data_IF_037189149292
#
_entry.id   IF_037189149292
#
_cell.length_a   1.000
_cell.length_b   1.000
_cell.length_c   1.000
_cell.angle_alpha   90.00
_cell.angle_beta   90.00
_cell.angle_gamma   90.00
#
_symmetry.space_group_name_H-M   'P 1'
#
loop_
_entity.id
_entity.type
_entity.pdbx_description
1 polymer ?
#
# COMPACT_ATOMS: atom_id res chain seq x y z
N UNK A 1 -6.86 -21.81 22.69
CA UNK A 1 -6.36 -20.65 23.26
C UNK A 1 -6.65 -19.35 22.15
N UNK A 2 -7.29 -18.49 23.19
CA UNK A 2 -7.79 -17.46 22.66
C UNK A 2 -6.69 -16.47 22.36
N UNK A 3 -6.18 -16.15 21.39
CA UNK A 3 -5.31 -14.94 21.20
C UNK A 3 -5.90 -13.41 21.47
N UNK A 4 -5.70 -13.20 22.36
CA UNK A 4 -6.54 -11.28 22.69
C UNK A 4 -5.89 -11.10 21.09
N UNK A 5 -7.44 -10.19 20.62
CA UNK A 5 -7.50 -9.88 19.92
C UNK A 5 -6.92 -8.05 20.00
N UNK A 6 -5.37 -7.77 19.96
CA UNK A 6 -4.83 -6.80 19.60
C UNK A 6 -5.23 -5.84 18.51
N UNK A 7 -6.32 -4.94 18.67
CA UNK A 7 -7.15 -4.10 17.23
C UNK A 7 -6.60 -3.01 17.20
N UNK A 8 -5.33 -3.66 15.97
CA UNK A 8 -4.47 -3.08 15.32
C UNK A 8 -5.35 -2.52 14.07
N UNK A 9 -6.26 -1.42 14.07
CA UNK A 9 -6.45 -0.32 12.92
C UNK A 9 -6.14 -0.39 12.06
N UNK A 10 -5.56 -0.89 11.22
CA UNK A 10 -4.80 -0.77 9.78
C UNK A 10 -5.75 0.47 8.87
N UNK A 11 -5.33 1.49 9.02
CA UNK A 11 -6.20 2.34 8.30
C UNK A 11 -5.63 2.80 7.24
N UNK A 12 -6.63 3.01 5.94
CA UNK A 12 -5.72 3.09 4.56
C UNK A 12 -5.53 4.93 5.02
N UNK A 13 -4.08 4.94 3.48
CA UNK A 13 -3.98 6.26 3.04
C UNK A 13 -5.48 7.13 3.15
N UNK A 14 -5.88 8.35 3.18
CA UNK A 14 -6.87 8.95 3.01
C UNK A 14 -6.63 9.29 1.49
N UNK A 15 -6.17 9.05 0.61
CA UNK A 15 -5.79 9.65 -0.52
C UNK A 15 -6.60 8.26 -1.18
N UNK A 16 -6.26 7.13 -0.48
CA UNK A 16 -6.73 5.77 -1.50
C UNK A 16 -8.39 6.00 -0.90
N UNK A 17 -8.48 6.56 0.15
CA UNK A 17 -9.70 6.20 0.73
C UNK A 17 -10.91 7.16 -0.07
N UNK A 18 -10.33 8.42 -0.16
CA UNK A 18 -11.35 9.15 -1.42
C UNK A 18 -11.50 8.76 -2.24
N UNK A 19 -9.79 8.11 -3.10
CA UNK A 19 -10.33 7.41 -4.07
C UNK A 19 -11.60 6.47 -4.55
N UNK A 20 -11.49 5.43 -3.32
CA UNK A 20 -12.51 4.41 -3.08
C UNK A 20 -13.83 4.50 -2.58
N UNK A 21 -13.91 5.71 -2.29
CA UNK A 21 -15.19 5.96 -1.80
C UNK A 21 -16.46 6.38 -2.62
N UNK A 22 -16.46 6.73 -3.69
CA UNK A 22 -17.34 6.69 -4.93
C UNK A 22 -18.08 5.09 -5.26
N UNK A 23 -17.63 4.00 -4.91
CA UNK A 23 -17.61 3.02 -4.97
C UNK A 23 -18.49 2.60 -3.91
N UNK A 24 -18.75 3.19 -2.93
CA UNK A 24 -19.83 2.46 -1.85
C UNK A 24 -20.61 3.75 -1.75
N UNK A 25 -21.21 4.77 -2.68
CA UNK A 25 -22.11 5.40 -2.73
C UNK A 25 -22.80 5.39 -3.88
N UNK A 26 -23.65 3.96 -3.75
CA UNK A 26 -23.80 2.95 -4.73
C UNK A 26 -22.89 3.60 -6.15
N UNK A 27 -21.74 2.64 -6.35
CA UNK A 27 -20.67 2.78 -7.27
C UNK A 27 -21.21 3.68 -8.52
N UNK A 28 -20.86 4.22 -9.53
CA UNK A 28 -21.86 5.40 -10.88
C UNK A 28 -21.91 4.18 -11.88
N UNK A 29 -20.79 3.11 -11.63
CA UNK A 29 -20.84 2.09 -13.07
C UNK A 29 -22.43 1.51 -13.00
N UNK A 30 -23.02 1.26 -11.71
CA UNK A 30 -24.35 0.20 -11.61
C UNK A 30 -25.19 1.25 -12.69
N UNK A 31 -25.12 2.29 -12.95
CA UNK A 31 -26.28 3.16 -14.23
C UNK A 31 -25.88 2.96 -15.71
N UNK A 32 -24.99 2.12 -15.54
CA UNK A 32 -24.19 2.20 -17.37
C UNK A 32 -23.63 0.24 -17.14
N UNK A 33 -21.99 0.54 -17.68
CA UNK A 33 -21.70 -0.84 -17.83
C UNK A 33 -21.21 -1.99 -16.78
N UNK A 34 -22.06 -1.30 -15.61
CA UNK A 34 -21.77 -2.33 -14.75
C UNK A 34 -23.47 -2.90 -14.94
N UNK A 35 -24.08 -2.32 -14.85
CA UNK A 35 -25.68 -2.36 -14.91
C UNK A 35 -26.53 -4.44 -15.31
N UNK A 36 -26.74 -4.28 -14.41
CA UNK A 36 -27.42 -6.18 -14.32
C UNK A 36 -26.26 -7.07 -14.03
N UNK A 37 -25.40 -6.61 -13.66
CA UNK A 37 -24.02 -7.78 -13.62
C UNK A 37 -23.37 -7.52 -12.29
N UNK A 38 -22.96 -5.93 -11.48
CA UNK A 38 -22.96 -6.06 -10.10
C UNK A 38 -23.68 -6.27 -8.94
N UNK A 39 -23.00 -6.58 -8.28
CA UNK A 39 -24.24 -6.86 -7.16
C UNK A 39 -23.97 -5.60 -5.79
N UNK A 40 -24.86 -5.24 -5.42
CA UNK A 40 -24.42 -3.80 -4.72
C UNK A 40 -25.94 -4.55 -3.23
N UNK A 41 -25.26 -5.12 -2.28
CA UNK A 41 -26.41 -5.69 -1.21
C UNK A 41 -25.38 -5.84 0.34
N UNK A 42 -24.60 -4.17 0.91
CA UNK A 42 -24.26 -3.95 1.44
C UNK A 42 -24.32 -4.92 3.16
N UNK A 43 -25.37 -5.81 3.54
CA UNK A 43 -26.03 -6.00 4.50
C UNK A 43 -25.68 -7.81 4.15
N UNK A 44 -25.34 -8.37 2.90
CA UNK A 44 -24.88 -9.94 2.38
C UNK A 44 -23.32 -9.38 2.19
N UNK A 45 -22.47 -8.27 2.36
CA UNK A 45 -21.21 -8.13 2.54
C UNK A 45 -21.05 -8.15 0.84
N UNK A 46 -22.22 -7.65 0.06
CA UNK A 46 -21.94 -7.70 -1.60
C UNK A 46 -21.87 -6.24 -1.96
N UNK A 47 -20.84 -5.71 -1.33
CA UNK A 47 -19.98 -4.15 -1.78
C UNK A 47 -18.87 -4.21 -2.68
N UNK A 48 -18.52 -3.12 -3.10
CA UNK A 48 -16.69 -3.27 -3.40
C UNK A 48 -15.42 -3.97 -2.56
N UNK A 49 -14.58 -4.93 -2.59
CA UNK A 49 -14.05 -5.88 -2.15
C UNK A 49 -12.74 -5.95 -2.49
N UNK A 50 -12.01 -6.74 -2.04
CA UNK A 50 -10.39 -7.39 -2.46
C UNK A 50 -9.79 -6.85 -2.08
N UNK A 51 -9.58 -5.30 -1.75
CA UNK A 51 -8.64 -4.81 -1.61
C UNK A 51 -8.11 -4.43 0.15
N UNK A 52 -6.89 -4.51 -0.23
CA UNK A 52 -6.18 -4.02 1.55
C UNK A 52 -4.79 -3.55 1.22
N UNK A 53 -4.27 -2.85 2.77
CA UNK A 53 -2.85 -2.61 2.81
C UNK A 53 -2.49 -1.51 2.46
N UNK A 54 -1.15 -0.99 1.73
CA UNK A 54 -1.19 0.21 2.16
C UNK A 54 -1.46 1.17 2.95
N UNK A 55 -0.59 0.30 4.29
CA UNK A 55 -1.34 0.75 5.65
C UNK A 55 -0.36 2.30 6.41
N UNK A 56 1.32 2.26 5.50
CA UNK A 56 2.01 3.78 5.34
C UNK A 56 1.82 4.31 4.06
N UNK A 57 2.35 5.22 3.79
CA UNK A 57 2.83 6.34 2.78
C UNK A 57 2.57 5.78 1.60
N UNK A 58 2.09 6.18 0.83
CA UNK A 58 1.79 6.02 -0.95
C UNK A 58 2.59 5.54 -1.65
N UNK A 59 3.71 6.12 -1.39
CA UNK A 59 5.21 6.75 -1.88
C UNK A 59 6.12 5.50 -1.72
N UNK A 60 5.83 4.66 -0.60
CA UNK A 60 6.67 4.07 0.37
C UNK A 60 5.72 2.26 -0.06
N UNK A 61 4.83 2.58 -0.74
CA UNK A 61 4.77 1.05 -1.10
C UNK A 61 5.20 0.91 -2.52
N UNK A 62 5.47 -0.85 -2.32
CA UNK A 62 6.76 -1.49 -3.09
C UNK A 62 6.52 -2.22 -3.89
N UNK A 63 5.04 -3.04 -3.62
CA UNK A 63 4.30 -4.42 -3.98
C UNK A 63 3.05 -4.09 -4.27
N UNK A 64 2.10 -4.10 -5.84
CA UNK A 64 0.73 -4.00 -6.03
C UNK A 64 0.36 -5.24 -6.56
N UNK A 65 -0.29 -6.08 -5.72
CA UNK A 65 -0.83 -7.36 -6.04
C UNK A 65 -2.58 -7.07 -6.42
N UNK A 66 -2.38 -7.50 -8.18
CA UNK A 66 -4.00 -7.42 -8.91
C UNK A 66 -4.76 -8.35 -8.78
N UNK A 67 -5.34 -8.95 -7.99
CA UNK A 67 -6.23 -10.28 -8.34
C UNK A 67 -7.38 -9.70 -9.83
N UNK A 68 -8.17 -10.93 -9.63
CA UNK A 68 -9.08 -11.11 -10.86
C UNK A 68 -10.22 -10.07 -10.30
N UNK A 69 -11.19 -10.46 -9.42
CA UNK A 69 -12.53 -10.30 -8.55
C UNK A 69 -12.56 -10.85 -7.26
N UNK A 70 -13.25 -10.06 -6.43
CA UNK A 70 -13.06 -10.72 -5.49
C UNK A 70 -14.37 -11.91 -5.56
N UNK A 71 -14.20 -13.09 -5.08
CA UNK A 71 -15.49 -14.33 -4.64
C UNK A 71 -16.75 -13.78 -4.09
N UNK A 72 -17.62 -14.29 -3.87
CA UNK A 72 -18.69 -14.58 -3.27
C UNK A 72 -17.99 -14.45 -1.93
N UNK A 73 -19.06 -13.32 -0.82
CA UNK A 73 -18.85 -13.26 0.85
C UNK A 73 -18.77 -14.13 1.65
N UNK A 74 -17.94 -14.34 2.62
CA UNK A 74 -18.50 -15.35 3.61
C UNK A 74 -19.61 -15.32 4.24
N UNK A 75 -20.24 -16.68 4.78
CA UNK A 75 -21.41 -16.63 5.21
C UNK A 75 -22.00 -15.46 6.32
N UNK A 76 -20.96 -15.17 7.38
CA UNK A 76 -21.33 -14.25 8.37
C UNK A 76 -20.38 -12.28 7.76
N UNK A 77 -19.89 -12.40 6.46
CA UNK A 77 -19.23 -11.50 6.05
C UNK A 77 -20.77 -9.87 5.39
N UNK A 78 -20.42 -8.74 6.64
CA UNK A 78 -21.56 -7.81 6.23
C UNK A 78 -20.93 -6.64 6.53
N UNK A 79 -21.52 -5.55 5.32
CA UNK A 79 -21.02 -4.37 6.08
C UNK A 79 -22.05 -3.06 6.08
N UNK A 80 -23.13 -3.40 6.15
CA UNK A 80 -24.11 -2.58 6.69
C UNK A 80 -24.66 -1.84 8.07
N UNK A 81 -23.32 -1.91 9.01
CA UNK A 81 -23.76 -1.44 9.75
C UNK A 81 -24.23 -0.39 10.67
N UNK A 82 -23.33 0.71 9.79
CA UNK A 82 -23.56 2.15 9.87
C UNK A 82 -24.33 3.14 9.19
N UNK A 83 -24.32 2.02 8.15
CA UNK A 83 -24.66 2.94 6.45
C UNK A 83 -23.41 3.87 6.14
N UNK A 84 -22.34 4.33 6.58
CA UNK A 84 -21.89 5.24 6.34
C UNK A 84 -20.78 4.92 5.24
N UNK A 85 -20.43 6.07 4.09
CA UNK A 85 -19.28 5.29 2.86
C UNK A 85 -17.93 4.77 3.55
N UNK A 86 -17.60 5.58 4.57
CA UNK A 86 -16.29 5.82 5.05
C UNK A 86 -16.24 4.32 5.85
N UNK A 87 -17.74 3.72 6.78
CA UNK A 87 -17.43 2.83 7.65
C UNK A 87 -18.09 1.34 6.77
N UNK A 88 -18.53 1.31 5.80
CA UNK A 88 -18.37 0.66 4.60
C UNK A 88 -17.25 0.32 4.26
N UNK A 89 -16.78 1.16 3.53
CA UNK A 89 -15.15 1.12 2.73
C UNK A 89 -13.86 0.33 4.00
N UNK A 90 -13.94 0.99 5.40
CA UNK A 90 -12.55 0.67 6.09
C UNK A 90 -13.54 -0.72 6.41
N UNK A 91 -14.79 -1.32 6.91
CA UNK A 91 -15.51 -2.25 7.34
C UNK A 91 -14.74 -3.78 6.24
N UNK A 92 -15.00 -3.25 5.33
CA UNK A 92 -14.57 -3.78 4.15
C UNK A 92 -12.86 -4.26 3.58
N UNK A 93 -12.50 -3.24 3.62
CA UNK A 93 -10.66 -3.54 3.59
C UNK A 93 -10.08 -4.33 4.85
N UNK A 94 -10.87 -4.10 6.42
CA UNK A 94 -10.32 -4.52 7.40
C UNK A 94 -10.91 -5.76 7.33
N UNK A 95 -11.40 -6.78 7.05
CA UNK A 95 -11.92 -7.91 6.63
C UNK A 95 -11.27 -8.51 5.48
N UNK A 96 -10.65 -7.89 4.77
CA UNK A 96 -9.54 -8.44 3.45
C UNK A 96 -8.57 -8.41 4.20
N UNK A 97 -8.09 -7.46 4.71
CA UNK A 97 -6.73 -7.93 5.76
C UNK A 97 -6.64 -8.49 6.75
N UNK A 98 -7.75 -8.66 7.39
CA UNK A 98 -7.85 -9.91 8.08
C UNK A 98 -7.70 -11.51 7.96
N UNK A 99 -8.47 -11.60 6.21
CA UNK A 99 -8.66 -12.77 6.06
C UNK A 99 -7.20 -13.41 4.86
N UNK A 100 -6.36 -12.50 4.59
CA UNK A 100 -5.03 -12.78 4.31
C UNK A 100 -4.51 -12.78 5.90
N UNK A 101 -4.25 -11.68 6.52
CA UNK A 101 -3.61 -12.07 7.56
C UNK A 101 -3.34 -13.93 8.45
N UNK A 102 -4.80 -14.29 8.72
CA UNK A 102 -5.36 -15.78 9.06
C UNK A 102 -5.51 -16.73 7.96
N UNK A 103 -5.43 -16.20 6.67
CA UNK A 103 -5.22 -17.17 5.69
C UNK A 103 -6.56 -17.78 5.77
N UNK A 104 -7.81 -17.18 5.73
CA UNK A 104 -9.07 -17.71 5.89
C UNK A 104 -9.54 -19.39 5.02
N UNK A 105 -9.03 -18.75 3.98
CA UNK A 105 -9.34 -19.95 2.79
C UNK A 105 -7.98 -20.29 1.69
N UNK A 106 -8.31 -21.32 0.88
CA UNK A 106 -7.05 -21.00 0.49
C UNK A 106 -6.31 -20.27 -0.75
N UNK A 107 -7.61 -18.98 -0.80
CA UNK A 107 -6.92 -17.97 -1.90
C UNK A 107 -6.26 -17.32 -0.81
N UNK A 108 -6.78 -16.86 0.42
CA UNK A 108 -5.72 -15.65 1.11
C UNK A 108 -4.78 -16.01 1.75
N UNK A 109 -4.50 -18.27 2.07
CA UNK A 109 -3.27 -18.44 1.99
C UNK A 109 -2.64 -17.98 0.70
N UNK A 110 -2.66 -17.57 -0.26
CA UNK A 110 -1.76 -17.48 -1.60
C UNK A 110 -1.23 -16.22 -1.33
N UNK A 111 -1.74 -15.28 -1.42
CA UNK A 111 -1.20 -13.99 -0.88
C UNK A 111 -0.19 -13.91 0.18
N UNK A 112 -0.96 -14.62 1.44
CA UNK A 112 0.36 -14.61 2.37
C UNK A 112 1.21 -15.15 2.01
N UNK A 113 1.24 -16.35 1.80
CA UNK A 113 2.85 -16.63 1.36
C UNK A 113 3.61 -15.78 0.13
N UNK A 114 3.05 -15.29 -0.47
CA UNK A 114 3.48 -14.26 -1.42
C UNK A 114 4.30 -13.46 -1.35
N UNK A 115 3.13 -12.71 0.03
CA UNK A 115 4.26 -12.09 0.88
C UNK A 115 5.48 -12.29 2.07
N UNK A 116 5.13 -13.61 2.14
CA UNK A 116 6.39 -14.35 3.25
C UNK A 116 7.33 -14.66 2.35
N UNK A 117 7.12 -14.46 1.02
CA UNK A 117 8.29 -14.67 0.01
C UNK A 117 8.38 -13.52 0.10
N UNK A 118 8.18 -12.49 -0.74
CA UNK A 118 8.38 -10.90 -0.99
C UNK A 118 9.46 -10.40 0.39
N UNK A 119 9.07 -10.90 1.39
CA UNK A 119 9.36 -9.85 2.64
C UNK A 119 9.54 -11.27 3.68
N UNK A 120 11.17 -12.01 3.16
CA UNK A 120 11.48 -12.63 4.19
C UNK A 120 11.48 -12.50 5.78
N UNK A 121 11.56 -12.90 6.93
CA UNK A 121 11.68 -12.44 8.23
C UNK A 121 11.18 -11.37 8.55
N UNK A 122 10.43 -10.44 7.89
CA UNK A 122 9.07 -9.19 8.46
C UNK A 122 7.84 -9.80 8.82
N UNK A 123 7.41 -9.26 10.09
CA UNK A 123 5.71 -9.31 10.10
C UNK A 123 4.73 -8.65 9.48
N UNK A 124 3.54 -9.36 9.52
CA UNK A 124 2.55 -9.11 8.74
C UNK A 124 2.60 -7.46 8.67
N UNK A 125 2.09 -6.90 9.72
CA UNK A 125 1.64 -5.60 9.28
C UNK A 125 2.98 -4.63 8.41
N UNK A 126 3.96 -4.91 9.15
CA UNK A 126 5.09 -4.21 7.98
C UNK A 126 4.86 -4.53 6.44
N UNK A 127 4.82 -6.49 6.40
CA UNK A 127 4.31 -6.62 5.16
C UNK A 127 3.06 -6.01 4.39
N UNK A 128 2.19 -5.35 5.23
CA UNK A 128 1.08 -4.55 4.51
C UNK A 128 0.87 -3.08 4.51
N UNK A 129 2.44 -2.39 4.75
CA UNK A 129 2.46 -1.18 5.05
C UNK A 129 3.08 -0.92 3.14
N UNK A 130 3.97 -1.97 3.40
CA UNK A 130 4.50 -1.98 1.69
C UNK A 130 4.06 -2.47 0.63
N UNK A 131 2.74 -3.57 0.99
CA UNK A 131 2.36 -3.93 0.17
C UNK A 131 0.31 -3.28 -0.07
N UNK A 132 -0.06 -3.21 -1.40
CA UNK A 132 -1.26 -3.03 -1.78
C UNK A 132 -2.10 -4.26 -2.82
N UNK A 133 -2.93 -4.75 -1.87
CA UNK A 133 -3.54 -5.84 -2.76
C UNK A 133 -5.42 -5.53 -3.06
N UNK A 134 -5.58 -5.74 -3.85
CA UNK A 134 -6.74 -4.96 -5.17
C UNK A 134 -7.21 -5.92 -5.88
N UNK A 135 -8.18 -5.57 -6.99
CA UNK A 135 -9.04 -7.01 -8.12
C UNK A 135 -9.10 -5.77 -9.14
N UNK A 136 -9.03 -5.97 -10.50
CA UNK A 136 -9.08 -5.88 -11.16
C UNK A 136 -10.44 -5.43 -12.14
N UNK A 137 -11.01 -5.98 -10.80
CA UNK A 137 -12.60 -5.30 -10.91
C UNK A 137 -13.10 -5.30 -9.20
N UNK A 138 -13.64 -4.39 -8.61
CA UNK A 138 -13.67 -4.49 -7.09
C UNK A 138 -15.00 -5.55 -6.70
N UNK A 139 -15.98 -5.82 -7.59
CA UNK A 139 -17.32 -6.08 -7.15
C UNK A 139 -17.63 -7.61 -7.78
N UNK A 140 -17.90 -8.59 -6.84
CA UNK A 140 -18.04 -10.00 -7.49
C UNK A 140 -18.78 -9.57 -8.40
N UNK A 141 -18.74 -10.86 -9.28
CA UNK A 141 -19.61 -11.30 -10.17
C UNK A 141 -20.94 -11.66 -9.60
N UNK A 142 -21.83 -11.55 -10.90
CA UNK A 142 -23.30 -12.02 -10.39
C UNK A 142 -23.29 -13.49 -10.00
N UNK A 143 -22.52 -14.60 -10.23
CA UNK A 143 -22.71 -16.20 -10.18
C UNK A 143 -20.60 -16.33 -9.96
N UNK A 144 -20.90 -16.58 -8.52
CA UNK A 144 -18.99 -16.80 -8.56
C UNK A 144 -18.59 -17.69 -9.22
N UNK A 145 -16.89 -16.94 -10.08
CA UNK A 145 -16.07 -17.34 -10.99
C UNK A 145 -17.02 -16.98 -12.41
N UNK A 146 -17.91 -16.53 -12.74
CA UNK A 146 -18.39 -16.21 -13.54
C UNK A 146 -18.09 -15.44 -14.67
N UNK A 147 -18.96 -14.95 -15.70
CA UNK A 147 -18.05 -14.07 -16.29
C UNK A 147 -18.27 -12.61 -16.25
N UNK A 148 -17.26 -11.58 -15.92
CA UNK A 148 -17.00 -10.38 -15.63
C UNK A 148 -17.04 -9.72 -17.20
N UNK A 149 -17.90 -8.95 -18.05
CA UNK A 149 -18.48 -8.18 -18.95
C UNK A 149 -16.53 -7.00 -19.62
N UNK A 150 -16.28 -7.05 -20.69
CA UNK A 150 -15.35 -6.30 -20.90
C UNK A 150 -15.42 -4.89 -20.45
N UNK A 151 -16.76 -4.12 -20.91
CA UNK A 151 -17.14 -3.03 -20.47
C UNK A 151 -17.24 -2.51 -18.99
N UNK A 152 -17.70 -3.50 -18.27
CA UNK A 152 -17.40 -3.32 -16.58
C UNK A 152 -16.18 -3.59 -16.04
N UNK A 153 -15.26 -4.70 -16.91
CA UNK A 153 -14.08 -4.62 -16.51
C UNK A 153 -13.16 -3.22 -16.96
N UNK A 154 -13.25 -2.55 -18.03
CA UNK A 154 -13.20 -1.26 -18.22
C UNK A 154 -13.24 -0.17 -17.78
N UNK A 155 -14.69 -0.15 -16.81
CA UNK A 155 -15.30 0.98 -16.35
C UNK A 155 -14.46 1.00 -15.06
N UNK A 156 -14.69 -0.56 -14.47
CA UNK A 156 -13.98 -0.32 -12.78
C UNK A 156 -12.09 -0.42 -12.85
N UNK A 157 -11.64 -0.38 -14.02
CA UNK A 157 -10.20 -0.42 -14.25
C UNK A 157 -9.58 1.19 -14.76
N UNK A 158 -11.05 1.85 -15.61
CA UNK A 158 -10.52 3.38 -15.61
C UNK A 158 -11.04 4.28 -14.26
N UNK A 159 -11.64 3.78 -13.63
CA UNK A 159 -12.85 4.72 -12.25
C UNK A 159 -11.40 4.56 -11.50
N UNK A 160 -10.67 3.22 -11.11
CA UNK A 160 -10.61 2.93 -10.08
C UNK A 160 -9.07 2.32 -9.74
N UNK A 161 -9.01 1.16 -10.73
CA UNK A 161 -7.43 0.76 -10.59
C UNK A 161 -6.37 1.35 -11.19
N UNK A 162 -6.74 2.16 -12.40
CA UNK A 162 -5.91 2.66 -13.10
C UNK A 162 -4.97 4.12 -12.12
N UNK A 163 -6.07 4.50 -11.59
CA UNK A 163 -6.10 6.09 -10.64
C UNK A 163 -5.15 5.19 -9.75
N UNK A 164 -5.82 4.26 -8.58
CA UNK A 164 -4.93 3.62 -7.52
C UNK A 164 -3.14 3.38 -7.65
N UNK A 165 -3.27 2.73 -9.00
CA UNK A 165 -1.51 2.20 -9.36
C UNK A 165 -0.87 3.62 -9.87
N UNK A 166 -1.10 4.55 -10.52
CA UNK A 166 -1.14 5.69 -10.61
C UNK A 166 -0.43 6.39 -9.32
N UNK A 167 -0.92 6.64 -8.15
CA UNK A 167 -0.37 7.08 -6.27
C UNK A 167 0.57 6.28 -5.93
N UNK A 168 1.01 4.93 -6.79
CA UNK A 168 2.15 3.70 -6.23
C UNK A 168 3.09 3.61 -6.93
N UNK A 169 3.89 4.97 -7.43
CA UNK A 169 4.56 4.91 -8.47
C UNK A 169 5.82 4.28 -8.42
N UNK A 170 5.96 3.94 -7.22
CA UNK A 170 7.52 3.34 -7.03
C UNK A 170 7.37 1.99 -6.98
N UNK A 171 5.85 0.99 -7.01
CA UNK A 171 6.00 -0.58 -6.70
C UNK A 171 5.72 -0.91 -8.10
N UNK A 172 6.34 -2.48 -7.98
CA UNK A 172 6.28 -3.40 -8.93
C UNK A 172 4.82 -3.99 -8.55
N UNK A 173 3.93 -3.78 -9.94
CA UNK A 173 2.58 -4.14 -10.51
C UNK A 173 2.71 -5.60 -10.73
N UNK A 174 2.31 -6.70 -10.13
CA UNK A 174 2.18 -8.11 -10.22
C UNK A 174 0.75 -8.18 -10.34
N UNK A 175 0.46 -9.10 -11.50
CA UNK A 175 -1.03 -9.52 -12.01
C UNK A 175 -1.40 -10.81 -11.84
N UNK A 176 -1.98 -11.14 -11.06
CA UNK A 176 -2.34 -12.68 -10.48
C UNK A 176 -3.04 -13.04 -11.41
N UNK A 177 -2.76 -14.15 -12.62
CA UNK A 177 -3.69 -14.92 -13.49
C UNK A 177 -4.10 -14.31 -14.60
N UNK A 178 -4.77 -15.04 -15.24
CA UNK A 178 -4.84 -15.17 -17.44
C UNK A 178 -6.07 -13.99 -16.76
N UNK A 179 -6.79 -14.12 -16.19
CA UNK A 179 -8.40 -13.04 -16.00
C UNK A 179 -7.86 -11.51 -15.75
N UNK A 180 -7.09 -11.24 -15.00
CA UNK A 180 -6.61 -9.97 -14.31
C UNK A 180 -5.75 -9.54 -15.41
N UNK A 181 -4.96 -10.26 -15.81
CA UNK A 181 -4.30 -10.02 -16.70
C UNK A 181 -4.68 -9.86 -17.67
N UNK A 182 -5.92 -10.38 -18.49
CA UNK A 182 -6.42 -9.93 -19.95
C UNK A 182 -6.96 -8.43 -19.56
N UNK A 183 -7.57 -8.41 -18.63
CA UNK A 183 -8.63 -7.32 -18.21
C UNK A 183 -7.50 -5.82 -17.99
N UNK A 184 -6.62 -6.17 -17.31
CA UNK A 184 -5.32 -4.88 -17.67
C UNK A 184 -5.05 -4.48 -18.69
N UNK A 185 -4.85 -5.88 -19.62
CA UNK A 185 -4.30 -5.47 -20.99
C UNK A 185 -5.66 -4.35 -22.09
N UNK A 186 -6.53 -5.10 -21.51
CA UNK A 186 -7.79 -4.26 -22.17
C UNK A 186 -8.07 -2.84 -21.56
N UNK A 187 -7.53 -2.38 -20.78
CA UNK A 187 -8.03 -1.44 -20.03
C UNK A 187 -6.75 -0.16 -20.58
N UNK A 188 -5.60 -1.00 -21.23
CA UNK A 188 -4.31 -0.56 -21.29
C UNK A 188 -3.34 -0.07 -20.42
N UNK A 189 -3.80 -0.38 -18.79
CA UNK A 189 -2.64 -0.68 -18.46
C UNK A 189 -1.62 -1.41 -18.75
N UNK A 190 -0.13 -0.90 -18.30
CA UNK A 190 1.05 -1.89 -18.79
C UNK A 190 1.74 -1.51 -17.73
N UNK A 191 2.93 -1.61 -18.26
CA UNK A 191 4.55 -2.07 -17.00
C UNK A 191 3.75 -2.92 -15.92
N UNK A 192 3.28 -4.12 -16.09
CA UNK A 192 3.37 -5.08 -14.83
C UNK A 192 3.97 -6.34 -15.37
N UNK A 193 3.98 -7.16 -14.25
CA UNK A 193 4.62 -8.46 -14.23
C UNK A 193 3.46 -9.84 -13.93
N UNK A 194 3.19 -10.89 -14.51
CA UNK A 194 2.55 -11.64 -14.93
C UNK A 194 2.93 -12.60 -13.70
N UNK A 195 2.25 -13.21 -12.69
CA UNK A 195 2.17 -14.44 -12.22
C UNK A 195 1.10 -15.53 -12.40
N UNK A 196 1.29 -16.64 -11.70
CA UNK A 196 0.29 -17.65 -11.59
C UNK A 196 -0.92 -16.96 -10.19
N UNK A 197 -2.42 -17.31 -11.05
CA UNK A 197 -4.03 -16.67 -9.80
C UNK A 197 -3.25 -17.65 -8.32
N UNK A 198 -3.80 -16.29 -6.97
CA UNK A 198 -3.64 -16.94 -6.09
C UNK A 198 -5.07 -17.67 -6.09
N UNK A 199 -6.25 -17.65 -6.75
CA UNK A 199 -7.49 -18.46 -6.43
C UNK A 199 -7.38 -19.66 -7.03
N UNK A 200 -7.97 -20.84 -6.20
CA UNK A 200 -8.35 -22.28 -7.23
C UNK A 200 -8.93 -22.21 -8.35
N UNK A 201 -9.25 -23.30 -9.15
CA UNK A 201 -7.72 -24.17 -8.90
C UNK A 201 -6.27 -23.91 -9.36
N UNK A 202 -6.20 -23.03 -10.10
CA UNK A 202 -4.60 -22.92 -10.45
C UNK A 202 -3.64 -22.39 -9.45
N UNK A 203 -4.20 -21.79 -8.12
CA UNK A 203 -3.46 -20.78 -7.22
C UNK A 203 -2.66 -22.03 -6.70
N UNK A 204 -3.14 -23.59 -6.91
CA UNK A 204 -2.35 -24.21 -6.57
C UNK A 204 -1.01 -25.44 -6.93
N UNK A 205 -1.19 -24.67 -8.31
CA UNK A 205 -0.41 -25.44 -9.07
C UNK A 205 1.63 -25.20 -8.86
N UNK A 206 1.98 -26.35 -9.22
CA UNK A 206 3.49 -25.96 -8.99
C UNK A 206 4.29 -24.78 -9.90
N UNK A 207 3.47 -24.71 -11.40
CA UNK A 207 3.63 -23.26 -12.17
C UNK A 207 3.24 -21.96 -11.73
N UNK A 208 2.51 -22.31 -10.47
CA UNK A 208 2.18 -20.81 -10.14
C UNK A 208 3.17 -20.63 -8.63
N UNK A 209 2.97 -21.76 -7.90
CA UNK A 209 4.39 -21.26 -7.09
C UNK A 209 5.68 -20.45 -7.76
N UNK A 210 5.98 -21.27 -8.46
CA UNK A 210 7.48 -21.12 -9.05
C UNK A 210 7.34 -19.54 -9.96
N UNK A 211 6.19 -19.30 -10.19
CA UNK A 211 6.23 -17.92 -10.55
C UNK A 211 6.24 -16.91 -9.44
N UNK A 212 5.16 -17.28 -8.23
CA UNK A 212 5.92 -16.42 -7.20
C UNK A 212 7.02 -16.34 -6.81
N UNK A 213 7.89 -17.52 -7.02
CA UNK A 213 8.90 -17.61 -6.21
C UNK A 213 9.96 -16.32 -7.35
N UNK A 214 9.66 -16.12 -8.75
CA UNK A 214 9.86 -15.23 -9.40
C UNK A 214 9.83 -14.13 -9.08
N UNK A 215 8.19 -13.53 -9.15
CA UNK A 215 8.43 -12.74 -8.34
C UNK A 215 8.88 -12.16 -7.53
N UNK A 216 9.08 -12.51 -6.27
CA UNK A 216 9.47 -12.36 -4.94
C UNK A 216 11.01 -11.97 -5.20
N UNK A 217 11.61 -12.54 -6.34
CA UNK A 217 13.04 -12.51 -6.19
C UNK A 217 13.30 -11.13 -7.10
N UNK A 218 12.19 -10.69 -7.61
CA UNK A 218 12.36 -9.34 -8.65
C UNK A 218 12.05 -8.29 -7.26
N UNK A 219 11.36 -8.66 -6.46
CA UNK A 219 11.25 -7.83 -5.15
C UNK A 219 12.32 -7.30 -4.21
N UNK A 220 12.37 -8.75 -3.89
CA UNK A 220 14.20 -8.53 -2.94
C UNK A 220 15.32 -7.88 -3.81
N UNK A 221 15.34 -8.03 -4.64
CA UNK A 221 16.24 -7.61 -5.54
C UNK A 221 16.39 -5.98 -5.95
N UNK A 222 14.81 -5.40 -5.98
CA UNK A 222 14.64 -4.14 -6.25
C UNK A 222 14.26 -3.60 -4.22
N UNK A 223 13.76 -4.31 -3.20
CA UNK A 223 13.62 -3.66 -2.42
C UNK A 223 14.34 -4.71 -1.32
N UNK A 224 15.36 -4.75 -0.71
CA UNK A 224 16.32 -5.47 0.08
C UNK A 224 15.16 -5.30 1.73
N UNK A 225 14.62 -6.51 2.07
CA UNK A 225 14.24 -6.16 3.42
C UNK A 225 15.36 -5.67 4.06
N UNK A 226 14.72 -5.06 5.56
CA UNK A 226 15.90 -5.18 6.58
C UNK A 226 15.86 -6.13 7.50
N UNK A 227 16.31 -7.07 7.09
CA UNK A 227 16.50 -8.76 7.54
C UNK A 227 17.81 -8.90 7.75
N UNK A 228 18.59 -7.87 7.34
CA UNK A 228 19.65 -7.80 7.92
C UNK A 228 19.97 -6.88 8.91
N UNK A 229 19.11 -5.86 9.59
CA UNK A 229 19.37 -5.51 10.41
C UNK A 229 18.95 -6.45 11.87
N UNK A 230 20.03 -6.72 12.96
CA UNK A 230 19.51 -7.11 14.01
C UNK A 230 18.46 -5.90 14.85
N UNK A 231 17.55 -6.40 16.13
CA UNK A 231 16.89 -6.04 16.63
C UNK A 231 17.18 -4.64 17.56
N UNK A 232 18.50 -4.24 17.58
CA UNK A 232 19.16 -3.27 17.94
C UNK A 232 19.54 -2.25 17.19
N UNK A 233 19.39 -2.71 15.51
CA UNK A 233 20.04 -2.08 14.70
C UNK A 233 18.71 -1.34 13.85
N UNK A 234 17.50 -2.25 13.96
CA UNK A 234 16.13 -1.76 13.56
C UNK A 234 15.28 -0.59 14.75
N UNK A 235 15.93 -0.61 15.99
CA UNK A 235 15.67 -0.24 17.13
C UNK A 235 16.29 1.29 17.21
N UNK A 236 17.78 1.07 16.75
CA UNK A 236 18.29 2.32 16.48
C UNK A 236 17.58 3.34 15.36
N UNK A 237 17.58 2.37 13.82
CA UNK A 237 16.85 3.12 13.08
C UNK A 237 15.98 4.42 13.54
N UNK A 238 14.68 3.17 14.32
CA UNK A 238 13.54 3.62 14.70
C UNK A 238 13.67 5.28 15.85
N UNK A 239 14.84 4.84 16.57
CA UNK A 239 15.02 6.53 17.45
C UNK A 239 15.19 7.71 16.67
N UNK A 240 16.46 6.82 15.44
CA UNK A 240 17.36 8.22 14.92
C UNK A 240 16.03 9.16 14.06
N UNK A 241 14.58 7.81 13.36
CA UNK A 241 14.08 8.85 12.56
C UNK A 241 13.02 9.99 13.67
N UNK A 242 12.17 8.86 15.04
CA UNK A 242 11.86 10.08 15.97
C UNK A 242 12.70 10.98 16.50
N UNK A 243 14.12 10.88 16.76
CA UNK A 243 14.61 11.91 17.34
C UNK A 243 15.25 13.33 16.28
N UNK A 244 15.08 13.03 14.93
CA UNK A 244 15.77 14.04 13.97
C UNK A 244 14.57 14.05 13.00
N UNK A 245 13.49 13.36 12.56
CA UNK A 245 12.33 13.55 11.88
C UNK A 245 13.26 13.05 10.28
N UNK A 246 14.46 12.74 10.27
CA UNK A 246 15.13 12.51 9.15
C UNK A 246 15.42 10.55 9.16
N UNK A 247 15.18 9.90 7.65
CA UNK A 247 15.49 8.56 7.55
C UNK A 247 17.01 8.25 7.31
N UNK A 248 17.62 7.53 8.05
CA UNK A 248 19.09 7.22 8.30
C UNK A 248 19.58 7.21 7.02
N UNK A 249 20.95 7.08 6.67
CA UNK A 249 21.38 6.80 5.51
C UNK A 249 21.87 5.50 5.60
N UNK A 250 21.08 4.67 5.43
CA UNK A 250 21.74 3.22 5.29
C UNK A 250 21.96 2.14 4.33
N UNK A 251 22.14 3.10 2.83
CA UNK A 251 22.08 2.40 1.75
C UNK A 251 23.29 1.49 1.72
N UNK A 252 24.66 1.89 2.74
CA UNK A 252 26.22 1.78 2.35
C UNK A 252 25.92 -0.06 2.57
N UNK A 253 25.12 0.22 4.11
CA UNK A 253 24.77 -1.18 4.72
C UNK A 253 24.01 -1.92 4.10
N UNK A 254 23.40 -1.10 3.32
CA UNK A 254 22.45 -2.25 2.80
C UNK A 254 22.77 -3.14 1.46
N UNK A 255 23.38 -2.32 0.46
CA UNK A 255 24.05 -2.86 -0.19
C UNK A 255 25.63 -3.68 0.22
N UNK A 256 25.59 -3.25 1.69
CA UNK A 256 27.16 -4.48 1.56
C UNK A 256 28.16 -3.52 1.74
N UNK A 257 28.02 -2.72 1.15
CA UNK A 257 29.66 -1.47 0.64
C UNK A 257 30.09 -1.03 2.47
N UNK A 258 28.93 -1.08 3.41
CA UNK A 258 29.88 -0.38 4.60
C UNK A 258 29.31 -1.56 5.89
N UNK A 259 29.70 -1.32 7.20
CA UNK A 259 29.04 -1.95 8.04
C UNK A 259 27.77 -0.91 8.73
N UNK A 260 27.22 -1.51 9.81
CA UNK A 260 26.31 -0.71 10.22
C UNK A 260 26.85 0.33 11.12
N UNK A 261 28.07 0.54 11.98
CA UNK A 261 28.54 1.53 12.37
C UNK A 261 29.01 2.84 11.87
N UNK A 262 29.37 2.57 10.57
CA UNK A 262 30.01 3.30 9.57
C UNK A 262 28.63 4.00 8.88
N UNK A 263 27.57 3.51 9.05
CA UNK A 263 26.49 3.72 8.16
C UNK A 263 25.55 4.78 8.83
N UNK A 264 25.59 4.36 10.48
CA UNK A 264 25.12 5.14 11.17
C UNK A 264 25.83 6.55 11.91
N UNK A 265 26.98 6.30 11.77
CA UNK A 265 28.52 7.54 11.26
C UNK A 265 28.35 8.58 10.31
N UNK A 266 28.03 7.94 9.15
CA UNK A 266 27.16 8.99 8.12
C UNK A 266 25.79 9.62 8.20
N UNK A 267 24.99 8.87 8.37
CA UNK A 267 23.34 9.37 8.81
C UNK A 267 23.33 10.49 9.91
N UNK A 268 24.40 10.35 11.18
CA UNK A 268 24.62 11.20 12.34
C UNK A 268 25.60 12.81 11.47
N UNK A 269 26.49 12.77 11.04
CA UNK A 269 27.02 13.36 10.26
C UNK A 269 26.09 14.20 9.40
N UNK A 270 26.07 13.75 8.31
CA UNK A 270 24.76 14.17 7.76
C UNK A 270 23.66 15.01 7.94
N UNK A 271 23.34 14.69 9.00
CA UNK A 271 21.89 15.26 9.87
C UNK A 271 22.57 16.36 10.55
N UNK A 272 24.17 16.40 10.71
CA UNK A 272 24.94 17.67 11.64
C UNK A 272 25.58 18.51 10.59
N UNK A 273 25.37 18.11 9.45
CA UNK A 273 25.71 19.28 8.45
C UNK A 273 24.61 20.17 7.88
N UNK A 274 23.51 19.25 8.43
CA UNK A 274 22.50 19.83 7.42
C UNK A 274 21.40 20.66 8.85
N UNK A 275 21.83 20.28 10.28
CA UNK A 275 21.21 21.36 11.14
C UNK A 275 22.10 22.69 10.80
N UNK A 276 23.26 22.50 11.25
CA UNK A 276 24.51 23.14 11.07
C UNK A 276 23.87 24.69 9.58
N UNK A 277 23.53 23.70 8.59
CA UNK A 277 22.94 25.00 7.75
C UNK A 277 21.73 25.73 7.61
N UNK A 278 20.83 24.93 8.75
CA UNK A 278 19.60 25.22 8.37
C UNK A 278 19.69 26.18 9.69
N UNK A 279 20.50 26.61 10.77
CA UNK A 279 20.88 27.48 11.91
C UNK A 279 21.99 28.43 11.02
N UNK A 280 22.91 28.42 10.74
CA UNK A 280 23.54 29.49 9.94
C UNK A 280 22.71 30.29 8.87
N UNK A 281 21.61 29.71 8.35
CA UNK A 281 20.51 30.56 6.91
C UNK A 281 19.51 31.39 8.32
N UNK A 282 19.15 30.53 9.20
CA UNK A 282 17.95 31.49 10.45
C UNK A 282 18.87 32.78 11.02
N UNK A 283 20.35 32.46 11.54
CA UNK A 283 20.91 33.56 12.08
C UNK A 283 21.61 34.67 10.90
N UNK A 284 21.52 34.46 9.58
CA UNK A 284 21.74 35.54 8.56
C UNK A 284 20.48 36.00 8.48
N UNK A 285 19.14 35.82 8.53
CA UNK A 285 17.89 35.91 8.34
C UNK A 285 17.61 36.81 9.58
N UNK A 286 18.16 36.40 10.68
CA UNK A 286 17.86 37.20 11.91
C UNK A 286 18.85 38.85 11.70
N UNK A 287 20.38 38.22 11.29
CA UNK A 287 20.96 39.92 11.19
C UNK A 287 20.44 40.38 10.11
N UNK A 288 19.96 39.97 9.28
CA UNK A 288 19.29 40.98 7.66
C UNK A 288 17.90 41.58 8.85
N UNK A 289 17.06 41.20 9.20
CA UNK A 289 16.02 41.85 9.87
C UNK A 289 16.16 43.17 10.86
N UNK A 290 17.36 42.56 11.90
CA UNK A 290 18.03 43.45 12.57
C UNK A 290 18.36 44.50 11.54
N UNK A 291 19.23 44.45 10.58
CA UNK A 291 19.68 45.44 9.66
C UNK A 291 18.52 46.98 9.15
N UNK A 292 17.57 46.19 8.47
CA UNK A 292 16.27 46.57 7.83
C UNK A 292 15.88 48.06 9.04
N UNK A 293 15.94 47.27 10.28
CA UNK A 293 15.03 48.17 11.60
C UNK A 293 16.14 48.86 11.72
N UNK A 294 17.32 48.52 12.12
CA UNK A 294 17.84 50.00 12.32
C UNK A 294 18.34 50.94 11.24
N UNK A 295 18.12 50.87 10.05
CA UNK A 295 17.77 51.44 9.12
C UNK A 295 16.68 52.71 8.77
N UNK A 296 15.56 52.25 9.35
CA UNK A 296 14.72 52.57 9.84
C UNK A 296 14.27 53.67 11.08
N UNK A 297 15.20 53.42 11.65
CA UNK A 297 15.10 54.68 13.11
C UNK A 297 15.27 56.06 12.66
N UNK A 298 14.37 56.89 12.75
CA UNK A 298 14.63 58.48 12.58
C UNK A 298 15.55 59.02 13.53
N UNK A 299 16.50 59.35 12.88
CA UNK A 299 17.85 60.57 13.61
C UNK A 299 16.56 61.46 14.29
N UNK A 300 16.18 61.39 16.00
CA UNK A 300 16.19 62.16 16.72
C UNK A 300 17.42 63.26 16.89
N UNK A 301 17.03 64.10 15.88
CA UNK A 301 17.85 65.41 16.21
C UNK A 301 17.94 66.01 17.66
N UNK A 302 19.17 65.77 18.36
CA UNK A 302 19.22 66.09 19.49
C UNK A 302 19.72 67.87 18.85
N UNK A 303 18.69 68.58 19.28
CA UNK A 303 18.67 70.32 19.54
C UNK A 303 19.13 70.73 20.76
#
# INVERSE_FOLDING_TARGET
>A
MSYPQSGVVVKQSSTLTTLLASAYAPCPGFGGACSGTARWEPAKGHVPRGFCGAGGPLDEVRLVLVCAEPGDPHPDESHGADGAVSGQLESASQYAWRAVRDGTDKFHRNPRLILDLCWPDTDFDTQMQWTWITDSVLCSARVERGHVPVKMARECATRYLAPQLRLMKNAIVVVLGNKAQHRMTLAGIKGFECAGAAAPPHGNTNAARESWVRIANVVRARFPTESRYSEAQREWCRQYREATGFEPMMRGFEQGEATFGEAVSNSIHIYRQHANEVIARLQDSLRNENRETAIGMPRQAFG
#
